data_IF_777967842896
#
_entry.id   IF_777967842896
#
_cell.length_a   1.000
_cell.length_b   1.000
_cell.length_c   1.000
_cell.angle_alpha   90.00
_cell.angle_beta   90.00
_cell.angle_gamma   90.00
#
_symmetry.space_group_name_H-M   'P 1'
#
loop_
_entity.id
_entity.type
_entity.pdbx_description
1 polymer ?
#
# COMPACT_ATOMS: atom_id res chain seq x y z
N UNK A 1 5.52 -5.19 3.15
CA UNK A 1 6.54 -4.14 3.43
C UNK A 1 6.59 -3.12 2.40
N UNK A 2 7.03 -2.04 1.70
CA UNK A 2 6.77 -0.99 0.89
C UNK A 2 8.37 -0.76 1.02
N UNK A 3 9.06 -1.37 1.74
CA UNK A 3 10.75 -0.88 1.36
C UNK A 3 10.77 -1.12 -0.23
N UNK A 4 12.08 -0.70 -0.73
CA UNK A 4 12.93 -0.59 -2.15
C UNK A 4 13.07 -1.52 -2.81
N UNK A 5 13.16 -2.62 -2.18
CA UNK A 5 13.25 -3.90 -3.25
C UNK A 5 11.94 -4.87 -2.93
N UNK A 6 10.86 -4.60 -1.67
CA UNK A 6 9.88 -5.12 -1.70
C UNK A 6 8.50 -5.04 -2.55
N UNK A 7 8.45 -3.58 -2.39
CA UNK A 7 7.29 -2.47 -3.27
C UNK A 7 7.62 -3.14 -4.64
N UNK A 8 8.50 -2.64 -4.87
CA UNK A 8 8.86 -2.85 -7.11
C UNK A 8 8.50 -4.38 -7.12
N UNK A 9 9.18 -5.13 -6.53
CA UNK A 9 8.76 -6.80 -6.91
C UNK A 9 7.57 -7.28 -6.57
N UNK A 10 6.73 -6.71 -5.25
CA UNK A 10 5.39 -6.57 -5.24
C UNK A 10 4.08 -6.29 -6.64
N UNK A 11 4.48 -5.21 -6.94
CA UNK A 11 3.81 -4.54 -7.83
C UNK A 11 3.89 -5.36 -9.41
N UNK A 12 5.23 -5.58 -9.62
CA UNK A 12 5.45 -6.65 -10.80
C UNK A 12 5.35 -7.94 -10.88
N UNK A 13 4.79 -8.79 -9.70
CA UNK A 13 4.33 -9.93 -9.62
C UNK A 13 2.56 -9.93 -9.12
N UNK A 14 2.03 -8.89 -8.73
CA UNK A 14 0.74 -9.13 -7.94
C UNK A 14 -0.56 -8.42 -9.56
N UNK A 15 -1.40 -8.82 -9.65
CA UNK A 15 -2.67 -8.20 -10.57
C UNK A 15 -2.85 -6.82 -10.02
N UNK A 16 -2.79 -6.03 -10.66
CA UNK A 16 -3.46 -4.41 -10.52
C UNK A 16 -4.80 -4.78 -9.40
N UNK A 17 -5.22 -4.25 -8.63
CA UNK A 17 -6.24 -4.49 -7.89
C UNK A 17 -6.29 -5.01 -6.24
N UNK A 18 -5.13 -5.99 -6.28
CA UNK A 18 -4.50 -6.87 -5.35
C UNK A 18 -3.87 -6.38 -4.32
N UNK A 19 -3.57 -5.07 -3.76
CA UNK A 19 -1.86 -4.36 -3.22
C UNK A 19 -2.97 -3.68 -1.60
N UNK A 20 -2.72 -3.52 -0.80
CA UNK A 20 -3.75 -3.07 0.28
C UNK A 20 -2.56 -2.60 0.69
N UNK A 21 -2.63 -1.72 1.22
CA UNK A 21 -2.09 -0.88 2.55
C UNK A 21 -2.08 -1.34 3.96
N UNK A 22 -1.34 -1.65 4.92
CA UNK A 22 -1.46 -2.19 6.28
C UNK A 22 -0.30 -1.58 7.16
N UNK A 23 -0.63 -1.04 8.11
CA UNK A 23 0.32 -0.15 9.15
C UNK A 23 0.86 -1.16 9.81
N UNK A 24 0.32 -2.43 10.58
CA UNK A 24 0.33 -3.22 11.43
C UNK A 24 0.91 -2.99 12.62
N UNK A 25 -0.04 -1.88 13.04
CA UNK A 25 -0.41 -1.35 14.35
C UNK A 25 -1.28 -1.99 15.26
N UNK A 26 -1.19 -1.79 16.38
CA UNK A 26 -0.01 -1.65 17.14
C UNK A 26 1.21 -1.90 17.64
N UNK A 27 1.40 -3.62 16.86
CA UNK A 27 1.89 -4.61 16.85
C UNK A 27 3.67 -3.57 16.19
N UNK A 28 3.40 -2.76 14.67
CA UNK A 28 4.38 -2.32 14.60
C UNK A 28 4.40 -0.86 15.53
N UNK A 29 5.65 -0.17 16.13
CA UNK A 29 5.78 0.77 16.47
C UNK A 29 5.09 2.26 15.40
N UNK A 30 4.80 3.15 15.85
CA UNK A 30 4.54 4.35 14.82
C UNK A 30 5.91 4.87 14.37
N UNK A 31 6.89 5.02 14.57
CA UNK A 31 8.31 5.12 13.94
C UNK A 31 8.77 4.27 12.72
N UNK A 32 8.13 3.02 12.84
CA UNK A 32 7.94 1.98 11.78
C UNK A 32 7.48 2.43 10.91
N UNK A 33 6.26 2.67 11.39
CA UNK A 33 5.35 2.51 10.01
C UNK A 33 5.48 3.75 9.42
N UNK A 34 5.62 4.92 9.92
CA UNK A 34 6.04 6.63 9.32
C UNK A 34 7.69 5.79 8.27
N UNK A 35 8.27 5.34 8.77
CA UNK A 35 9.33 4.96 8.17
C UNK A 35 8.90 3.86 6.52
N UNK A 36 8.44 3.12 6.47
CA UNK A 36 7.38 2.63 5.52
C UNK A 36 6.65 3.70 4.79
N UNK A 37 5.66 4.18 5.25
CA UNK A 37 5.05 4.95 4.78
C UNK A 37 5.88 6.18 3.69
N UNK A 38 6.65 6.59 4.05
CA UNK A 38 7.65 7.40 3.45
C UNK A 38 8.41 6.59 1.88
N UNK A 39 8.56 5.39 2.05
CA UNK A 39 8.91 4.67 0.46
C UNK A 39 7.46 4.84 0.50
N UNK A 40 6.95 4.45 0.98
CA UNK A 40 5.22 4.20 -0.23
C UNK A 40 4.78 5.33 -0.68
N UNK A 41 4.78 6.58 -0.18
CA UNK A 41 4.29 7.92 -0.38
C UNK A 41 5.55 8.29 -1.46
N UNK A 42 6.59 8.27 -1.76
CA UNK A 42 7.41 8.56 -2.39
C UNK A 42 8.13 7.86 -3.63
N UNK A 43 7.56 6.81 -3.52
CA UNK A 43 7.84 5.29 -4.76
C UNK A 43 7.02 6.07 -6.46
N UNK A 44 8.35 6.21 -6.93
CA UNK A 44 8.44 7.36 -8.27
C UNK A 44 7.72 6.66 -9.36
N UNK A 45 7.63 5.46 -9.57
CA UNK A 45 7.02 4.39 -10.51
C UNK A 45 5.47 3.92 -10.27
N UNK A 46 4.67 4.69 -9.94
CA UNK A 46 3.24 4.23 -9.08
C UNK A 46 2.82 4.45 -10.60
N UNK A 47 1.55 3.93 -11.28
CA UNK A 47 0.97 4.57 -12.45
C UNK A 47 -0.20 5.23 -12.05
N UNK A 48 -0.95 5.92 -12.70
CA UNK A 48 -1.84 7.07 -12.02
C UNK A 48 -2.82 6.47 -11.84
N UNK A 49 -3.18 6.88 -10.71
CA UNK A 49 -4.23 6.13 -9.45
C UNK A 49 -4.01 4.92 -8.73
N UNK A 50 -2.62 4.22 -8.87
CA UNK A 50 -2.42 3.24 -7.93
C UNK A 50 -1.72 3.65 -6.59
N UNK A 51 -1.32 4.27 -6.29
CA UNK A 51 -1.24 5.05 -5.27
C UNK A 51 -2.22 5.30 -3.97
N UNK A 52 -3.03 5.64 -4.74
CA UNK A 52 -4.54 5.65 -4.56
C UNK A 52 -5.70 4.40 -3.86
N UNK A 53 -5.47 3.67 -5.13
CA UNK A 53 -6.01 2.40 -4.92
C UNK A 53 -5.30 1.51 -3.89
N UNK A 54 -3.67 1.61 -3.69
CA UNK A 54 -3.50 0.78 -2.40
C UNK A 54 -3.85 1.22 -0.83
N UNK A 55 -3.68 2.36 -0.88
CA UNK A 55 -4.53 3.09 0.25
C UNK A 55 -5.78 3.30 0.57
N UNK A 56 -6.48 2.70 -0.83
CA UNK A 56 -7.74 2.75 -0.11
C UNK A 56 -8.69 1.51 -1.27
N UNK A 57 -8.57 2.33 -2.46
CA UNK A 57 -9.23 1.61 -3.39
C UNK A 57 -9.54 -0.05 -3.58
N UNK A 58 -8.46 -0.58 -3.70
CA UNK A 58 -8.38 -1.83 -3.06
C UNK A 58 -9.33 -2.65 -2.65
N UNK A 59 -9.14 -1.90 -1.21
CA UNK A 59 -10.24 -2.53 0.11
C UNK A 59 -11.60 -1.79 0.25
N UNK A 60 -11.59 -0.81 -0.81
CA UNK A 60 -13.25 -1.04 -1.17
C UNK A 60 -13.49 -1.50 -1.64
N UNK A 61 -13.08 -2.57 -2.63
CA UNK A 61 -13.69 -3.29 -3.58
C UNK A 61 -13.35 -4.96 -3.05
N UNK A 62 -12.63 -5.23 -1.80
CA UNK A 62 -12.87 -6.10 -1.41
C UNK A 62 -13.57 -6.07 0.06
N UNK A 63 -13.36 -4.80 0.72
CA UNK A 63 -14.88 -5.00 1.90
C UNK A 63 -15.24 -3.72 1.35
N UNK A 64 -16.86 -4.11 0.25
CA UNK A 64 -17.88 -3.27 -0.05
C UNK A 64 -18.63 -2.24 1.11
N UNK A 65 -18.76 -3.04 2.33
CA UNK A 65 -19.53 -2.15 3.67
C UNK A 65 -18.29 -1.09 4.69
N UNK A 66 -17.82 -1.16 3.95
CA UNK A 66 -16.58 0.00 4.33
C UNK A 66 -16.35 1.18 3.08
N UNK A 67 -16.65 0.81 1.76
CA UNK A 67 -16.75 1.79 0.94
C UNK A 67 -18.30 2.66 0.97
N UNK A 68 -17.89 3.86 1.35
CA UNK A 68 -18.83 4.81 1.34
C UNK A 68 -18.50 6.41 1.10
#
# INVERSE_FOLDING_TARGET
SASPSALPALLAFAEPGHILYGSDWPFAPQETGTYYNQFLETYPDFAPGQAAAVDRGNAEALFPRLAR
#
